data_IF_813507559783
#
_entry.id   IF_813507559783
#
_cell.length_a   1.000
_cell.length_b   1.000
_cell.length_c   1.000
_cell.angle_alpha   90.00
_cell.angle_beta   90.00
_cell.angle_gamma   90.00
#
_symmetry.space_group_name_H-M   'P 1'
#
loop_
_entity.id
_entity.type
_entity.pdbx_description
1 polymer ?
#
# COMPACT_ATOMS: atom_id res chain seq x y z
N UNK A 1 -15.84 18.39 11.93
CA UNK A 1 -16.09 17.44 10.77
C UNK A 1 -14.47 16.69 10.55
N UNK A 2 -14.54 15.60 11.57
CA UNK A 2 -13.72 14.41 11.45
C UNK A 2 -14.19 13.82 10.40
N UNK A 3 -12.28 13.40 9.27
CA UNK A 3 -12.87 12.25 8.36
C UNK A 3 -12.47 11.26 9.21
N UNK A 4 -13.53 10.36 8.84
CA UNK A 4 -13.37 9.01 9.43
C UNK A 4 -12.11 8.05 8.75
N UNK A 5 -11.09 7.93 9.22
CA UNK A 5 -9.53 7.40 9.02
C UNK A 5 -9.87 6.10 9.80
N UNK A 6 -9.85 5.05 8.83
CA UNK A 6 -9.50 3.57 9.45
C UNK A 6 -7.84 3.88 9.75
N UNK A 7 -7.73 3.33 11.01
CA UNK A 7 -6.18 3.40 11.40
C UNK A 7 -5.33 1.94 10.74
N UNK A 8 -4.04 2.30 10.35
CA UNK A 8 -3.72 0.88 9.53
C UNK A 8 -3.54 -0.15 10.50
N UNK A 9 -4.27 -1.39 9.68
CA UNK A 9 -4.23 -2.75 11.15
C UNK A 9 -5.17 -2.87 11.56
N UNK A 10 -6.27 -2.05 11.85
CA UNK A 10 -7.47 -2.04 12.47
C UNK A 10 -8.85 -3.31 12.26
N UNK A 11 -8.22 -3.92 11.54
CA UNK A 11 -8.68 -5.09 11.11
C UNK A 11 -8.72 -6.61 11.98
N UNK A 12 -10.01 -6.51 13.07
CA UNK A 12 -9.89 -7.34 14.54
C UNK A 12 -9.71 -8.58 13.74
N UNK A 13 -8.32 -9.15 15.04
CA UNK A 13 -8.19 -10.93 14.49
C UNK A 13 -8.78 -11.59 14.85
N UNK A 14 -10.56 -11.30 15.13
CA UNK A 14 -11.27 -12.75 14.62
C UNK A 14 -11.49 -13.60 14.07
N UNK A 15 -10.70 -14.87 14.53
CA UNK A 15 -10.50 -15.91 13.53
C UNK A 15 -9.88 -16.58 12.72
N UNK A 16 -8.53 -16.33 12.24
CA UNK A 16 -7.72 -16.53 10.92
C UNK A 16 -7.00 -17.08 11.58
N UNK A 17 -6.52 -18.06 11.99
CA UNK A 17 -5.45 -19.05 12.60
C UNK A 17 -5.50 -19.25 10.77
N UNK A 18 -3.69 -19.53 10.25
CA UNK A 18 -2.85 -20.12 9.32
C UNK A 18 -1.70 -20.56 9.95
N UNK A 19 -1.89 -22.11 10.23
CA UNK A 19 -0.63 -22.62 10.68
C UNK A 19 0.19 -22.91 9.50
N UNK A 20 0.05 -22.61 8.79
CA UNK A 20 1.53 -22.81 7.74
C UNK A 20 2.29 -21.68 7.59
N UNK A 21 2.67 -21.01 8.99
CA UNK A 21 3.63 -20.27 9.02
C UNK A 21 4.93 -20.15 10.29
N UNK A 22 5.30 -21.53 10.07
CA UNK A 22 6.02 -22.45 10.64
C UNK A 22 7.60 -21.86 10.41
N UNK A 23 8.02 -20.51 10.47
CA UNK A 23 8.94 -19.94 11.51
C UNK A 23 8.62 -18.09 11.81
N UNK A 24 7.96 -17.75 10.99
CA UNK A 24 7.06 -16.51 11.25
C UNK A 24 6.71 -16.25 12.00
N UNK A 25 6.12 -17.31 13.02
CA UNK A 25 4.41 -16.74 13.54
C UNK A 25 4.91 -16.11 14.87
N UNK A 26 6.02 -15.86 15.37
CA UNK A 26 5.79 -15.37 16.16
C UNK A 26 5.85 -13.61 15.65
N UNK A 27 6.67 -13.27 15.15
CA UNK A 27 6.21 -12.05 14.25
C UNK A 27 5.22 -11.81 13.29
N UNK A 28 4.43 -12.40 12.81
CA UNK A 28 3.12 -12.23 12.68
C UNK A 28 2.11 -12.37 13.37
N UNK A 29 2.31 -12.91 14.67
CA UNK A 29 1.83 -12.81 15.78
C UNK A 29 1.60 -10.91 16.64
N UNK A 30 2.86 -10.76 16.19
CA UNK A 30 3.34 -9.14 16.77
C UNK A 30 2.68 -7.88 15.84
N UNK A 31 2.31 -8.56 14.13
CA UNK A 31 2.15 -7.61 13.28
C UNK A 31 0.37 -7.32 13.29
N UNK A 32 -0.02 -7.73 14.21
CA UNK A 32 -1.69 -7.53 14.35
C UNK A 32 -2.27 -6.80 13.43
N UNK A 33 -2.86 -7.41 12.41
CA UNK A 33 -3.70 -6.81 11.93
C UNK A 33 -2.83 -6.94 10.00
N UNK A 34 -1.44 -6.83 9.86
CA UNK A 34 -0.63 -7.01 8.46
C UNK A 34 -0.85 -8.60 8.47
N UNK A 35 -1.37 -8.84 6.93
CA UNK A 35 -1.14 -10.61 6.97
C UNK A 35 -0.48 -10.64 5.03
N UNK A 36 0.23 -11.43 5.20
CA UNK A 36 0.72 -12.10 4.10
C UNK A 36 -0.24 -13.75 3.60
N UNK A 37 -0.99 -13.86 2.27
CA UNK A 37 -1.65 -14.86 1.61
C UNK A 37 -0.67 -15.40 0.95
N UNK A 38 -0.46 -16.98 1.27
CA UNK A 38 0.73 -17.58 0.30
C UNK A 38 -0.06 -18.47 -0.91
N UNK A 39 -0.22 -18.20 -2.12
CA UNK A 39 -0.85 -18.69 -2.90
C UNK A 39 -0.09 -19.72 -3.77
N UNK A 40 -0.81 -20.50 -4.90
CA UNK A 40 0.12 -20.83 -6.10
C UNK A 40 1.22 -20.43 -7.08
N UNK A 41 0.90 -18.69 -6.99
CA UNK A 41 1.87 -17.92 -7.58
C UNK A 41 2.33 -16.79 -7.32
N UNK A 42 2.02 -16.39 -6.16
CA UNK A 42 2.91 -15.51 -5.27
C UNK A 42 2.25 -15.50 -3.64
N UNK A 43 3.31 -14.67 -3.06
CA UNK A 43 2.87 -14.30 -1.45
C UNK A 43 2.01 -12.81 -1.72
N UNK A 44 0.76 -12.88 -1.63
CA UNK A 44 -0.09 -11.94 -1.66
C UNK A 44 -0.21 -10.79 -0.20
N UNK A 45 0.02 -9.49 -0.55
CA UNK A 45 -0.17 -8.55 0.75
C UNK A 45 -1.16 -7.45 0.90
N UNK A 46 -2.31 -7.57 1.41
CA UNK A 46 -3.49 -6.76 1.35
C UNK A 46 -3.09 -5.30 2.35
N UNK A 47 -3.12 -4.40 1.63
CA UNK A 47 -3.02 -3.21 2.61
C UNK A 47 -4.52 -2.60 1.78
N UNK A 48 -5.23 -1.44 3.02
CA UNK A 48 -6.24 -1.28 2.50
C UNK A 48 -6.64 0.07 2.71
N UNK A 49 -7.11 0.95 1.44
CA UNK A 49 -7.03 2.37 1.11
C UNK A 49 -5.68 3.47 2.04
N UNK A 50 -6.30 3.83 3.02
CA UNK A 50 -5.13 4.59 3.61
C UNK A 50 -4.19 3.93 4.14
N UNK A 51 -4.08 2.33 4.06
CA UNK A 51 -2.79 1.72 4.30
C UNK A 51 -1.72 2.71 3.59
N UNK A 52 -2.18 2.61 2.35
CA UNK A 52 -0.43 3.31 1.45
C UNK A 52 -0.33 4.42 1.95
N UNK A 53 -0.56 5.12 2.90
CA UNK A 53 0.24 6.21 3.18
C UNK A 53 1.43 6.07 4.01
N UNK A 54 1.17 4.95 4.86
CA UNK A 54 2.09 4.55 5.85
C UNK A 54 3.16 3.40 5.50
N UNK A 55 4.39 3.73 5.25
CA UNK A 55 6.14 3.13 4.46
C UNK A 55 5.96 1.87 6.00
N UNK A 56 5.48 2.30 7.23
CA UNK A 56 5.38 1.04 7.82
C UNK A 56 4.66 -0.17 7.77
N UNK A 57 3.24 -0.20 7.06
CA UNK A 57 2.29 -0.74 7.29
C UNK A 57 3.02 -1.53 5.68
N UNK A 58 3.51 -0.67 4.62
CA UNK A 58 4.06 -1.29 3.38
C UNK A 58 5.45 -2.12 3.68
N UNK A 59 6.18 -1.53 4.81
CA UNK A 59 7.45 -2.78 5.39
C UNK A 59 7.16 -3.22 6.24
N UNK A 60 6.47 -4.02 6.94
CA UNK A 60 5.93 -4.71 7.63
C UNK A 60 5.48 -6.00 6.56
N UNK A 61 4.24 -6.03 6.36
CA UNK A 61 3.91 -6.72 5.09
C UNK A 61 4.77 -7.57 4.01
N UNK A 62 5.88 -6.25 3.67
CA UNK A 62 6.92 -6.84 2.34
C UNK A 62 7.75 -7.90 4.18
N UNK A 63 7.70 -8.01 4.62
CA UNK A 63 9.04 -8.21 5.75
C UNK A 63 8.40 -9.86 5.87
N UNK A 64 6.99 -9.77 6.29
CA UNK A 64 5.76 -10.83 6.58
C UNK A 64 6.11 -11.78 5.02
N UNK A 65 6.99 -11.45 4.05
CA UNK A 65 7.04 -12.15 2.82
C UNK A 65 6.18 -11.96 1.62
N UNK A 66 5.50 -10.62 1.35
CA UNK A 66 4.75 -10.52 0.65
C UNK A 66 5.94 -10.47 -1.17
N UNK A 67 5.33 -10.58 -1.93
CA UNK A 67 5.75 -10.63 -3.45
C UNK A 67 5.17 -9.49 -4.34
N UNK A 68 3.96 -8.90 -4.24
CA UNK A 68 2.93 -7.81 -4.52
C UNK A 68 2.08 -7.21 -3.48
N UNK A 69 2.03 -5.77 -3.03
CA UNK A 69 0.88 -5.38 -2.41
C UNK A 69 -0.05 -5.11 -2.96
N UNK A 70 -1.10 -5.50 -2.56
CA UNK A 70 -2.23 -4.75 -3.46
C UNK A 70 -3.26 -3.36 -2.30
N UNK A 71 -3.52 -2.48 -3.33
CA UNK A 71 -4.23 -0.46 -2.09
C UNK A 71 -5.70 -0.97 -2.73
N UNK A 72 -6.37 -1.62 -2.68
CA UNK A 72 -7.74 -1.60 -2.67
C UNK A 72 -8.34 -0.08 -2.28
N UNK A 73 -8.61 0.86 -3.12
CA UNK A 73 -8.42 1.97 -2.84
C UNK A 73 -10.23 3.25 -3.38
N UNK A 74 -10.45 3.66 -2.61
CA UNK A 74 -11.57 4.99 -2.62
C UNK A 74 -11.03 5.79 -2.62
N UNK A 75 -10.47 6.77 -3.51
CA UNK A 75 -10.25 8.27 -3.26
C UNK A 75 -10.32 9.23 -4.08
N UNK A 76 -10.97 10.02 -4.02
CA UNK A 76 -11.31 11.27 -4.98
C UNK A 76 -10.78 12.53 -3.99
N UNK A 77 -11.28 14.29 -4.92
CA UNK A 77 -11.57 14.79 -4.64
C UNK A 77 -12.59 15.35 -4.33
N UNK A 78 -13.08 16.66 -3.69
CA UNK A 78 -14.37 17.24 -3.69
C UNK A 78 -14.12 18.44 -4.96
N UNK A 79 -15.23 18.23 -5.85
CA UNK A 79 -15.09 19.08 -7.02
C UNK A 79 -14.32 20.79 -6.91
N UNK A 80 -14.53 21.20 -5.89
CA UNK A 80 -13.85 22.70 -5.67
C UNK A 80 -12.27 22.01 -6.12
N UNK A 81 -11.87 21.39 -5.41
CA UNK A 81 -10.57 21.22 -5.21
C UNK A 81 -9.81 20.94 -6.32
N UNK A 82 -10.43 20.70 -7.35
CA UNK A 82 -9.87 19.79 -8.17
C UNK A 82 -9.35 20.31 -9.23
N UNK A 83 -9.37 21.76 -9.91
CA UNK A 83 -8.59 22.38 -10.36
C UNK A 83 -7.54 23.07 -9.90
N UNK A 84 -7.36 23.01 -8.59
CA UNK A 84 -6.00 23.70 -7.90
C UNK A 84 -5.43 22.49 -6.93
N UNK A 85 -6.03 21.36 -6.83
CA UNK A 85 -4.90 20.62 -6.38
C UNK A 85 -5.20 18.92 -6.85
N UNK A 86 -5.42 18.55 -7.56
CA UNK A 86 -6.43 17.24 -7.87
C UNK A 86 -4.81 16.54 -8.99
N UNK A 87 -4.07 17.47 -9.77
CA UNK A 87 -2.98 16.48 -10.11
C UNK A 87 -2.24 16.58 -9.03
N UNK A 88 -1.52 17.16 -8.13
CA UNK A 88 -0.87 16.63 -6.55
C UNK A 88 -1.25 16.08 -6.04
N UNK A 89 -2.98 15.97 -5.69
CA UNK A 89 -3.49 14.69 -4.98
C UNK A 89 -2.87 13.12 -5.90
N UNK A 90 -2.91 12.96 -7.37
CA UNK A 90 -2.99 11.85 -7.89
C UNK A 90 -1.44 11.63 -7.70
N UNK A 91 -0.44 12.78 -8.05
CA UNK A 91 0.92 12.50 -7.54
C UNK A 91 1.45 12.26 -6.67
N UNK A 92 0.89 12.44 -5.59
CA UNK A 92 1.41 11.91 -4.13
C UNK A 92 0.22 10.86 -3.50
N UNK A 93 -0.55 10.63 -4.20
CA UNK A 93 -0.88 9.07 -3.88
C UNK A 93 -0.18 8.15 -4.64
N UNK A 94 0.16 8.13 -6.22
CA UNK A 94 1.12 7.27 -6.77
C UNK A 94 2.56 7.05 -6.44
N UNK A 95 3.41 8.59 -6.35
CA UNK A 95 4.45 8.39 -5.33
C UNK A 95 4.90 7.62 -4.41
N UNK A 96 3.49 7.80 -3.31
CA UNK A 96 3.80 7.18 -2.16
C UNK A 96 3.97 5.83 -2.08
N UNK A 97 2.94 5.04 -3.10
CA UNK A 97 2.60 3.61 -3.23
C UNK A 97 3.73 2.90 -4.67
N UNK A 98 4.33 3.95 -5.04
CA UNK A 98 5.52 3.70 -6.17
C UNK A 98 6.93 3.70 -4.73
N UNK A 99 6.87 4.73 -4.12
CA UNK A 99 8.02 4.34 -2.88
C UNK A 99 7.61 3.18 -2.14
N UNK A 100 6.61 2.58 -1.99
CA UNK A 100 6.66 1.08 -1.41
C UNK A 100 7.32 0.18 -2.08
N UNK A 101 6.86 0.19 -3.25
CA UNK A 101 7.80 -0.92 -4.22
C UNK A 101 9.26 -0.99 -4.27
N UNK A 102 9.53 0.60 -4.34
CA UNK A 102 11.04 0.92 -4.76
C UNK A 102 11.61 0.46 -3.35
N UNK A 103 11.23 0.83 -1.90
CA UNK A 103 11.74 0.67 -0.69
C UNK A 103 11.68 -1.00 -0.04
N UNK A 104 10.85 -1.97 -0.38
CA UNK A 104 10.76 -3.34 -0.52
C UNK A 104 11.34 -4.24 -1.82
N UNK A 105 11.28 -3.25 -2.79
CA UNK A 105 11.71 -4.35 -3.66
C UNK A 105 10.79 -5.53 -4.29
N UNK A 106 9.57 -5.23 -4.85
CA UNK A 106 8.11 -5.74 -5.10
C UNK A 106 7.26 -4.85 -5.52
N UNK A 107 6.31 -5.92 -6.14
CA UNK A 107 5.14 -5.38 -7.02
C UNK A 107 4.33 -4.64 -6.32
N UNK A 108 3.49 -3.36 -6.54
CA UNK A 108 2.60 -3.16 -5.99
C UNK A 108 1.00 -2.64 -6.88
N UNK A 109 -0.09 -2.92 -6.86
CA UNK A 109 -1.14 -2.91 -7.77
C UNK A 109 -2.58 -1.74 -6.68
N UNK A 110 -2.55 -1.05 -6.91
CA UNK A 110 -3.72 0.38 -6.74
C UNK A 110 -4.51 0.24 -7.48
N UNK A 111 -5.68 -0.18 -7.24
CA UNK A 111 -6.87 -0.20 -8.07
C UNK A 111 -7.69 0.67 -7.28
N UNK A 112 -8.37 2.13 -7.80
CA UNK A 112 -9.24 2.51 -7.24
C UNK A 112 -10.65 2.74 -8.20
N UNK A 113 -11.69 3.58 -7.76
CA UNK A 113 -12.74 4.23 -8.07
C UNK A 113 -12.66 4.85 -9.25
N UNK A 114 -14.03 4.92 -9.80
CA UNK A 114 -14.23 6.16 -10.89
C UNK A 114 -15.57 6.75 -10.72
N UNK A 115 -16.25 7.88 -10.97
CA UNK A 115 -16.97 8.65 -11.06
C UNK A 115 -17.32 9.39 -10.16
N UNK A 116 -18.70 9.96 -10.02
CA UNK A 116 -19.45 11.05 -8.82
C UNK A 116 -19.87 10.65 -7.94
N UNK A 117 -19.76 10.17 -6.84
CA UNK A 117 -20.62 10.15 -5.54
C UNK A 117 -21.87 11.25 -5.10
N UNK A 118 -22.97 11.36 -4.81
CA UNK A 118 -23.59 12.29 -4.33
C UNK A 118 -23.13 11.90 -2.44
N UNK A 119 -23.10 12.89 -1.88
CA UNK A 119 -22.96 12.93 0.01
C UNK A 119 -24.16 13.97 0.47
N UNK A 120 -24.90 13.57 1.18
CA UNK A 120 -25.74 14.43 1.37
C UNK A 120 -25.58 15.80 2.15
N UNK A 121 -25.91 16.80 1.99
CA UNK A 121 -25.24 17.75 2.72
C UNK A 121 -23.90 18.23 2.03
N UNK A 122 -23.11 18.31 0.82
CA UNK A 122 -22.32 18.41 0.30
C UNK A 122 -22.05 18.29 -0.82
N UNK A 123 -21.28 18.49 -1.59
CA UNK A 123 -21.01 18.41 -3.54
C UNK A 123 -20.34 17.13 -4.53
N UNK A 124 -20.48 16.11 -2.46
CA UNK A 124 -20.14 14.92 -3.64
C UNK A 124 -18.72 14.66 -3.21
N UNK A 125 -18.24 13.39 -3.85
CA UNK A 125 -16.90 13.12 -4.28
C UNK A 125 -16.69 12.50 -5.36
N UNK A 126 -15.54 13.04 -6.15
CA UNK A 126 -15.85 12.17 -7.51
C UNK A 126 -14.18 11.58 -7.25
N UNK A 127 -14.27 10.20 -7.92
CA UNK A 127 -13.45 9.03 -7.57
C UNK A 127 -12.08 9.65 -8.99
N UNK A 128 -11.35 9.65 -8.80
CA UNK A 128 -10.37 10.14 -9.70
C UNK A 128 -9.75 8.94 -10.57
N UNK A 129 -10.43 7.52 -10.22
CA UNK A 129 -9.09 6.34 -10.86
C UNK A 129 -8.05 6.13 -10.77
N UNK A 130 -7.59 6.59 -11.93
CA UNK A 130 -5.36 6.47 -12.06
C UNK A 130 -5.26 5.23 -11.20
N UNK A 131 -5.95 4.13 -10.97
CA UNK A 131 -5.73 2.63 -10.98
C UNK A 131 -4.10 2.52 -11.72
N UNK A 132 -3.40 1.64 -10.84
CA UNK A 132 -2.14 1.36 -11.72
C UNK A 132 -1.08 0.16 -11.17
N UNK A 133 -0.30 -0.38 -11.56
CA UNK A 133 0.61 -1.54 -11.08
C UNK A 133 2.05 -1.06 -11.24
N UNK A 134 2.52 -1.24 -10.15
CA UNK A 134 4.26 -0.77 -10.42
C UNK A 134 4.77 -2.05 -10.39
N UNK A 135 6.28 -1.96 -10.81
CA UNK A 135 7.06 -3.08 -10.81
C UNK A 135 8.26 -2.87 -9.42
N UNK A 136 9.26 -3.64 -8.77
CA UNK A 136 10.00 -3.12 -7.85
C UNK A 136 10.84 -1.94 -8.20
N UNK A 137 10.92 -1.18 -8.89
CA UNK A 137 11.77 -0.55 -9.46
C UNK A 137 11.11 1.01 -9.27
N UNK A 138 9.34 0.87 -9.06
CA UNK A 138 8.78 1.89 -8.81
C UNK A 138 8.47 2.43 -10.32
N UNK A 139 8.41 1.92 -11.54
CA UNK A 139 8.13 2.34 -12.97
C UNK A 139 6.30 1.99 -12.55
N UNK A 140 5.63 2.72 -13.55
CA UNK A 140 4.30 2.22 -13.44
C UNK A 140 4.72 1.86 -14.99
N UNK A 141 3.90 0.03 -14.60
CA UNK A 141 3.88 -1.33 -15.80
C UNK A 141 2.61 -1.34 -16.52
N UNK A 142 0.99 -0.32 -15.58
CA UNK A 142 0.09 -0.81 -16.12
C UNK A 142 -0.80 0.72 -15.34
N UNK A 143 -1.22 1.54 -15.98
CA UNK A 143 -2.65 2.76 -15.83
C UNK A 143 -3.41 3.17 -16.50
N UNK A 144 -4.55 3.17 -15.91
CA UNK A 144 -5.86 2.99 -15.93
C UNK A 144 -6.53 4.50 -16.86
N UNK A 145 -5.35 5.45 -15.83
CA UNK A 145 -6.26 7.00 -16.38
C UNK A 145 -7.36 7.25 -15.56
N UNK A 146 -8.26 8.11 -16.34
CA UNK A 146 -9.19 8.48 -15.40
C UNK A 146 -10.53 7.78 -15.62
N UNK A 147 -10.58 6.48 -16.67
CA UNK A 147 -11.87 5.96 -17.16
C UNK A 147 -12.07 4.02 -16.35
N UNK A 148 -12.75 3.46 -16.89
CA UNK A 148 -13.01 2.22 -16.66
C UNK A 148 -12.23 1.32 -17.09
N UNK A 149 -11.14 0.12 -16.66
CA UNK A 149 -10.45 -0.53 -17.28
C UNK A 149 -10.32 -1.77 -16.67
N UNK A 150 -9.49 -2.40 -17.16
CA UNK A 150 -8.90 -3.93 -16.39
C UNK A 150 -7.93 -3.63 -16.85
N UNK A 151 -6.47 -3.70 -16.06
CA UNK A 151 -5.35 -3.56 -15.91
C UNK A 151 -4.82 -5.27 -15.94
N UNK A 152 -3.55 -5.15 -16.53
CA UNK A 152 -2.85 -6.31 -16.43
C UNK A 152 -1.30 -6.14 -17.06
N UNK A 153 -0.28 -6.68 -15.83
CA UNK A 153 1.04 -6.92 -16.10
C UNK A 153 1.57 -8.36 -15.46
N UNK A 154 2.40 -8.47 -16.41
CA UNK A 154 3.32 -9.88 -16.08
C UNK A 154 4.71 -9.00 -14.88
N UNK A 155 3.93 -9.61 -13.82
CA UNK A 155 5.23 -9.70 -12.68
C UNK A 155 6.30 -10.71 -12.47
N UNK A 156 7.49 -10.62 -13.24
CA UNK A 156 8.82 -11.15 -12.95
C UNK A 156 9.27 -11.41 -11.29
N UNK A 157 9.41 -12.82 -11.29
CA UNK A 157 10.43 -12.99 -9.77
C UNK A 157 11.46 -12.93 -9.68
N UNK A 158 12.15 -12.84 -11.18
CA UNK A 158 13.77 -12.66 -11.24
C UNK A 158 13.97 -11.15 -11.16
N UNK A 159 13.16 -10.44 -11.28
CA UNK A 159 13.61 -8.86 -11.22
C UNK A 159 13.47 -8.58 -9.76
N UNK A 160 12.43 -8.90 -8.82
CA UNK A 160 12.40 -8.39 -7.67
C UNK A 160 13.69 -8.84 -7.03
N UNK A 161 14.36 -10.50 -6.92
CA UNK A 161 15.63 -10.70 -6.54
C UNK A 161 16.89 -10.16 -7.42
N UNK A 162 16.59 -9.61 -8.24
CA UNK A 162 17.71 -8.25 -9.13
C UNK A 162 17.44 -7.49 -8.54
N UNK A 163 16.53 -6.60 -8.19
CA UNK A 163 16.39 -5.35 -7.42
C UNK A 163 17.09 -5.53 -5.95
N UNK A 164 16.51 -6.86 -5.38
CA UNK A 164 16.89 -6.52 -4.12
C UNK A 164 18.31 -7.09 -3.71
N UNK A 165 18.72 -7.86 -4.82
CA UNK A 165 20.71 -7.91 -4.64
C UNK A 165 21.15 -6.65 -4.95
N UNK A 166 20.73 -6.05 -5.37
CA UNK A 166 21.49 -4.57 -6.04
C UNK A 166 21.38 -3.09 -5.19
N UNK A 167 19.83 -3.11 -4.64
CA UNK A 167 19.65 -2.79 -3.97
C UNK A 167 19.40 -3.17 -2.64
N UNK A 168 20.15 -3.59 -1.66
CA UNK A 168 20.00 -4.43 -0.51
C UNK A 168 19.38 -3.58 0.87
N UNK A 169 18.05 -3.03 0.22
CA UNK A 169 17.72 -1.96 1.80
C UNK A 169 17.24 -2.59 3.11
N UNK A 170 16.41 -4.19 2.15
CA UNK A 170 16.73 -4.58 3.61
C UNK A 170 17.29 -5.51 3.95
N UNK A 171 19.04 -5.94 3.80
CA UNK A 171 20.05 -5.96 4.29
C UNK A 171 20.49 -4.60 5.59
N UNK A 172 20.28 -3.98 4.48
CA UNK A 172 21.28 -2.38 4.96
C UNK A 172 20.29 -1.83 6.34
N UNK A 173 18.89 -2.26 6.26
CA UNK A 173 18.09 -1.74 7.17
C UNK A 173 18.75 -1.48 8.94
N UNK A 174 18.55 -0.49 9.87
CA UNK A 174 19.37 -0.05 11.34
C UNK A 174 18.60 -0.75 12.14
N UNK A 175 17.79 -1.86 12.14
CA UNK A 175 16.99 -2.45 13.32
C UNK A 175 17.19 -1.87 14.27
N UNK A 176 18.33 -1.89 14.67
CA UNK A 176 18.64 -1.27 16.09
C UNK A 176 18.63 -0.15 16.26
N UNK A 177 18.14 0.54 15.56
CA UNK A 177 17.88 2.46 15.91
C UNK A 177 16.67 2.84 15.78
N UNK A 178 15.68 1.88 15.26
CA UNK A 178 13.86 1.63 14.72
C UNK A 178 12.89 1.99 15.90
N UNK A 179 13.57 1.72 16.89
CA UNK A 179 12.84 1.83 18.01
C UNK A 179 11.96 3.26 18.18
N UNK A 180 12.36 4.47 17.96
CA UNK A 180 11.76 5.72 17.75
C UNK A 180 10.67 5.85 17.13
N UNK A 181 9.88 4.73 16.36
CA UNK A 181 9.15 4.65 15.37
C UNK A 181 7.68 4.45 15.92
N UNK A 182 7.66 4.06 16.95
CA UNK A 182 6.82 3.13 17.65
C UNK A 182 6.13 4.35 18.53
N UNK A 183 6.62 5.81 19.08
CA UNK A 183 6.14 7.32 19.41
C UNK A 183 5.57 7.74 18.89
N UNK A 184 4.46 7.70 19.08
CA UNK A 184 3.22 8.78 18.34
C UNK A 184 4.14 10.01 17.59
N UNK A 185 5.07 11.05 18.36
CA UNK A 185 5.57 11.80 18.19
C UNK A 185 7.16 11.92 19.50
N UNK A 186 7.75 12.36 18.95
CA UNK A 186 9.28 12.31 19.89
C UNK A 186 10.20 14.14 20.38
N UNK A 187 9.39 14.98 19.64
CA UNK A 187 9.69 16.40 20.23
C UNK A 187 8.97 16.36 21.49
N UNK A 188 9.93 17.52 22.11
CA UNK A 188 9.45 18.10 23.05
C UNK A 188 8.47 19.24 23.37
N UNK A 189 7.03 19.18 24.07
CA UNK A 189 6.22 19.90 24.21
C UNK A 189 6.89 21.09 24.59
#
# INVERSE_FOLDING_TARGET
NEKYYFTPGDAGTTGVHDDRVDQIGRLAKQASGFHVWKTRYANVGVLICWDQWYPEAARITSLLGADVLFYPTAIGWHPAEKEEWGDAQVQAWRTMQRSHAIANGIYVASPNRIGHEDEPGTNGITFFGHSFISDPFGRIIADAGTEEAILTATCDPKLMETIRRNWPFLRDRRVDAYAPILSRYLGAA
#
